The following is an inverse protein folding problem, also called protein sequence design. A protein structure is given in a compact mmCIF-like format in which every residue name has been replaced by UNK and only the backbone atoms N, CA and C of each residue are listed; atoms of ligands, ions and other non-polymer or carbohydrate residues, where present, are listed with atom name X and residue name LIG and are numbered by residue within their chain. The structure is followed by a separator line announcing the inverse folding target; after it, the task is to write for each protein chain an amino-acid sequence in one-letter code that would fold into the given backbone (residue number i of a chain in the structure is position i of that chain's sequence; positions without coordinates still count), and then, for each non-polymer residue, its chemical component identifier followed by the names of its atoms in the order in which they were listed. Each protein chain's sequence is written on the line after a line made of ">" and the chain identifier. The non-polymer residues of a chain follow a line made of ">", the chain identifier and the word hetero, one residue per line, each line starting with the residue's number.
data_IF_120215096379
#
_entry.id   IF_120215096379
#
_cell.length_a   1.000
_cell.length_b   1.000
_cell.length_c   1.000
_cell.angle_alpha   90.00
_cell.angle_beta   90.00
_cell.angle_gamma   90.00
#
_symmetry.space_group_name_H-M   'P 1'
#
loop_
_entity.id
_entity.type
_entity.pdbx_description
1 polymer ?
#
# COMPACT_ATOMS: atom_id res chain seq x y z
N UNK A 1 -27.23 10.96 -7.14
CA UNK A 1 -26.62 11.10 -8.02
C UNK A 1 -25.18 12.30 -8.04
N UNK A 2 -24.29 11.60 -8.06
CA UNK A 2 -23.12 12.66 -7.85
C UNK A 2 -22.87 13.41 -9.24
N UNK A 3 -22.74 13.08 -10.65
CA UNK A 3 -22.70 14.19 -11.43
C UNK A 3 -23.40 13.90 -12.51
N UNK A 4 -24.08 14.72 -13.21
CA UNK A 4 -24.99 14.47 -14.53
C UNK A 4 -24.13 15.38 -15.69
N UNK A 5 -24.93 14.96 -17.17
CA UNK A 5 -24.61 15.87 -18.04
C UNK A 5 -25.76 16.57 -18.55
N UNK A 6 -25.74 17.85 -18.71
CA UNK A 6 -26.68 18.90 -18.69
C UNK A 6 -26.50 19.22 -20.19
N UNK A 7 -26.29 18.75 -21.27
CA UNK A 7 -25.89 18.68 -22.90
C UNK A 7 -24.76 19.79 -23.31
N UNK A 8 -24.33 20.51 -22.09
CA UNK A 8 -22.70 21.65 -22.42
C UNK A 8 -21.68 21.35 -21.54
N UNK A 9 -22.08 20.83 -20.38
CA UNK A 9 -21.06 20.26 -19.27
C UNK A 9 -21.58 19.61 -18.21
N UNK A 10 -20.47 18.96 -17.34
CA UNK A 10 -21.30 18.30 -16.23
C UNK A 10 -21.30 19.08 -14.90
N UNK A 11 -22.69 18.65 -14.41
CA UNK A 11 -23.13 19.30 -13.58
C UNK A 11 -23.47 18.65 -12.34
N UNK A 12 -23.65 18.69 -10.79
CA UNK A 12 -24.34 18.22 -10.00
C UNK A 12 -23.23 18.52 -8.61
N UNK A 13 -23.95 17.40 -7.65
CA UNK A 13 -23.54 17.81 -6.07
C UNK A 13 -22.58 17.96 -5.91
N UNK A 14 -21.36 17.62 -6.43
CA UNK A 14 -20.07 17.31 -6.44
C UNK A 14 -19.16 17.98 -7.72
N UNK A 15 -18.15 18.33 -7.59
CA UNK A 15 -17.47 18.90 -8.43
C UNK A 15 -16.80 18.00 -9.25
N UNK A 16 -17.43 18.25 -10.75
CA UNK A 16 -16.72 16.86 -11.83
C UNK A 16 -15.21 16.55 -11.89
N UNK A 17 -14.72 15.51 -11.36
CA UNK A 17 -13.40 15.00 -11.45
C UNK A 17 -13.21 14.48 -13.43
N UNK A 18 -13.98 15.14 -14.02
CA UNK A 18 -13.72 14.75 -15.21
C UNK A 18 -13.82 15.69 -16.27
N UNK A 19 -13.22 15.79 -17.53
CA UNK A 19 -12.99 16.27 -18.96
C UNK A 19 -14.56 16.91 -18.72
N UNK A 20 -14.69 18.05 -19.66
CA UNK A 20 -16.13 18.84 -20.36
C UNK A 20 -16.31 17.91 -21.79
N UNK A 21 -15.82 16.85 -21.84
CA UNK A 21 -15.94 15.76 -22.70
C UNK A 21 -17.69 15.26 -22.53
N UNK A 22 -18.24 15.30 -24.20
CA UNK A 22 -19.89 14.40 -23.99
C UNK A 22 -19.75 12.92 -24.05
N UNK A 23 -21.27 12.99 -23.43
CA UNK A 23 -21.44 11.07 -23.12
C UNK A 23 -21.38 10.13 -24.37
N UNK A 24 -20.42 9.44 -24.15
CA UNK A 24 -20.08 8.51 -25.49
C UNK A 24 -19.09 9.10 -25.88
N UNK A 25 -17.93 9.92 -25.89
CA UNK A 25 -17.21 10.42 -26.40
C UNK A 25 -16.13 9.09 -25.77
N UNK A 26 -14.77 8.96 -26.50
CA UNK A 26 -13.44 7.95 -25.69
C UNK A 26 -13.07 8.29 -24.50
N UNK A 27 -13.29 9.57 -23.99
CA UNK A 27 -12.61 9.84 -22.70
C UNK A 27 -12.90 9.46 -21.49
N UNK A 28 -11.63 8.15 -21.18
CA UNK A 28 -12.20 7.67 -19.77
C UNK A 28 -12.57 8.45 -18.49
N UNK A 29 -12.86 7.70 -17.58
CA UNK A 29 -13.18 8.28 -15.88
C UNK A 29 -12.11 8.67 -15.13
N UNK A 30 -10.59 8.33 -15.23
CA UNK A 30 -9.51 7.95 -14.35
C UNK A 30 -8.45 9.25 -15.22
N UNK A 31 -9.00 10.40 -14.71
CA UNK A 31 -8.02 11.83 -16.48
C UNK A 31 -6.64 11.56 -15.73
N UNK A 32 -6.31 11.02 -14.68
CA UNK A 32 -4.64 11.23 -14.29
C UNK A 32 -3.98 9.58 -14.91
N UNK A 33 -4.75 8.60 -15.54
CA UNK A 33 -4.30 7.87 -15.93
C UNK A 33 -3.80 8.07 -17.72
N UNK A 34 -2.65 7.86 -18.65
CA UNK A 34 -2.71 8.27 -19.62
C UNK A 34 -3.42 7.70 -20.50
N UNK A 35 -3.95 6.39 -20.90
CA UNK A 35 -5.19 5.14 -20.98
C UNK A 35 -6.72 5.46 -20.32
N UNK A 36 -6.90 6.62 -19.29
CA UNK A 36 -8.53 6.90 -19.00
C UNK A 36 -8.92 5.79 -18.26
N UNK A 37 -8.60 4.77 -18.19
CA UNK A 37 -9.07 3.40 -17.08
C UNK A 37 -8.67 3.44 -15.99
N UNK A 38 -9.37 2.43 -15.04
CA UNK A 38 -8.42 1.90 -14.34
C UNK A 38 -7.94 0.64 -14.18
N UNK A 39 -6.28 0.93 -14.23
CA UNK A 39 -5.64 -0.50 -14.42
C UNK A 39 -5.99 -2.01 -13.58
N UNK A 40 -6.37 -3.00 -13.88
CA UNK A 40 -6.53 -4.48 -13.31
C UNK A 40 -4.84 -4.72 -13.50
N UNK A 41 -4.22 -5.11 -14.29
CA UNK A 41 -2.96 -5.11 -15.01
C UNK A 41 -1.93 -4.45 -14.91
N UNK A 42 -0.96 -3.67 -13.88
CA UNK A 42 -0.23 -2.87 -13.71
C UNK A 42 1.07 -2.63 -14.35
N UNK A 43 0.83 -3.09 -15.50
CA UNK A 43 2.20 -2.72 -16.95
C UNK A 43 3.67 -2.90 -16.28
N UNK A 44 4.05 -1.65 -16.38
CA UNK A 44 5.03 -1.41 -15.66
C UNK A 44 5.59 -0.47 -14.55
N UNK A 45 4.56 -0.34 -13.60
CA UNK A 45 4.24 0.55 -12.97
C UNK A 45 4.53 -0.14 -11.66
N UNK A 46 4.77 -1.26 -11.17
CA UNK A 46 4.49 -2.22 -9.90
C UNK A 46 5.99 -2.60 -10.65
N UNK A 47 7.12 -2.80 -9.08
CA UNK A 47 8.53 -3.06 -9.27
C UNK A 47 8.08 -5.22 -9.30
N UNK A 48 7.27 -5.33 -8.63
CA UNK A 48 7.12 -6.96 -8.33
C UNK A 48 6.14 -7.41 -9.07
N UNK A 49 5.81 -6.52 -10.57
CA UNK A 49 5.03 -7.43 -11.57
C UNK A 49 3.70 -7.33 -11.63
N UNK A 50 3.38 -7.15 -13.15
CA UNK A 50 1.64 -6.21 -12.96
C UNK A 50 0.32 -6.70 -12.28
N UNK A 51 1.05 -7.49 -11.45
CA UNK A 51 -0.66 -8.38 -10.58
C UNK A 51 0.18 -8.79 -9.26
N UNK A 52 -0.88 -8.87 -8.35
CA UNK A 52 -0.18 -8.76 -6.83
C UNK A 52 -0.38 -10.47 -6.91
N UNK A 53 0.67 -10.86 -6.43
CA UNK A 53 1.02 -12.07 -5.43
C UNK A 53 1.70 -12.35 -4.60
N UNK A 54 1.30 -13.18 -3.95
CA UNK A 54 1.92 -13.47 -2.21
C UNK A 54 3.26 -13.98 -2.09
N UNK A 55 3.86 -13.61 -1.84
CA UNK A 55 5.19 -13.22 -0.84
C UNK A 55 5.27 -13.44 0.84
N UNK A 56 6.26 -14.08 1.11
CA UNK A 56 6.03 -14.65 2.93
C UNK A 56 6.77 -13.21 3.36
N UNK A 57 6.59 -12.28 3.97
CA UNK A 57 7.50 -11.49 4.85
C UNK A 57 9.00 -12.11 5.22
N UNK A 58 9.83 -11.34 5.04
CA UNK A 58 11.46 -11.91 4.87
C UNK A 58 11.22 -12.51 6.92
N UNK A 59 10.77 -12.58 7.66
CA UNK A 59 10.53 -12.80 8.81
C UNK A 59 9.84 -14.08 9.09
N UNK A 60 9.59 -14.93 8.16
CA UNK A 60 8.44 -16.13 7.80
C UNK A 60 8.66 -17.22 9.25
N UNK A 61 7.98 -17.74 10.26
CA UNK A 61 7.86 -18.40 10.75
C UNK A 61 7.78 -20.40 10.07
N UNK A 62 7.00 -19.88 9.12
CA UNK A 62 6.86 -21.19 8.06
C UNK A 62 8.24 -21.75 7.58
N UNK A 63 9.02 -20.68 6.83
CA UNK A 63 10.53 -20.99 6.25
C UNK A 63 10.21 -21.23 5.13
N UNK A 64 9.05 -21.46 4.35
CA UNK A 64 8.81 -21.63 2.98
C UNK A 64 7.38 -20.86 2.57
N UNK A 65 7.43 -20.78 1.52
CA UNK A 65 5.83 -19.88 0.42
C UNK A 65 5.10 -21.18 0.38
N UNK A 66 3.98 -22.01 0.95
CA UNK A 66 3.74 -23.33 0.41
C UNK A 66 3.34 -22.98 -1.53
N UNK A 67 3.11 -21.32 -1.61
CA UNK A 67 2.23 -21.18 -3.35
C UNK A 67 3.69 -21.81 -3.82
N UNK A 68 5.14 -20.99 -3.60
CA UNK A 68 6.11 -21.49 -4.93
C UNK A 68 7.02 -21.47 -3.93
N UNK A 69 7.67 -22.61 -3.44
CA UNK A 69 8.63 -23.18 -2.79
C UNK A 69 10.30 -22.37 -3.07
N UNK A 70 10.25 -22.51 -4.23
CA UNK A 70 11.34 -21.90 -4.74
C UNK A 70 11.45 -20.13 -4.64
N UNK A 71 10.57 -19.15 -4.58
CA UNK A 71 10.79 -17.94 -3.99
C UNK A 71 10.06 -17.32 -2.70
N UNK A 72 10.44 -17.83 -1.44
CA UNK A 72 9.57 -17.59 -0.68
C UNK A 72 9.56 -15.85 -0.51
N UNK A 73 10.41 -14.88 -0.35
CA UNK A 73 10.33 -13.68 -0.25
C UNK A 73 10.64 -13.00 -1.97
N UNK A 74 9.96 -11.44 -1.43
CA UNK A 74 9.97 -10.80 -2.96
C UNK A 74 11.05 -10.35 -3.55
N UNK A 75 11.39 -10.56 -4.85
CA UNK A 75 12.53 -10.87 -5.64
C UNK A 75 13.19 -9.44 -5.86
N UNK A 76 12.58 -8.63 -5.65
CA UNK A 76 12.64 -7.35 -6.01
C UNK A 76 13.10 -6.38 -4.33
N UNK A 77 13.08 -6.84 -2.78
CA UNK A 77 13.58 -6.50 -2.14
C UNK A 77 14.71 -6.56 -2.10
N UNK A 78 15.40 -4.77 -2.24
CA UNK A 78 17.17 -4.76 -2.21
C UNK A 78 17.59 -4.80 -0.33
N UNK A 79 18.24 -5.50 -0.28
CA UNK A 79 18.65 -5.84 1.41
C UNK A 79 20.17 -5.36 1.57
N UNK A 80 20.66 -4.85 2.38
CA UNK A 80 21.89 -4.64 2.60
C UNK A 80 22.43 -5.74 3.75
N UNK A 81 23.92 -6.13 3.66
CA UNK A 81 24.64 -7.12 4.14
C UNK A 81 24.46 -7.12 5.47
N UNK A 82 24.09 -5.89 6.21
CA UNK A 82 23.95 -5.60 7.65
C UNK A 82 22.57 -6.16 8.58
N UNK A 83 22.00 -5.84 7.35
CA UNK A 83 20.70 -5.98 7.72
C UNK A 83 19.98 -7.22 7.70
N UNK A 84 20.71 -7.65 6.75
CA UNK A 84 20.48 -9.67 6.31
C UNK A 84 21.15 -10.17 8.03
N UNK A 85 22.07 -9.84 8.65
CA UNK A 85 22.89 -10.29 10.04
C UNK A 85 22.12 -9.93 11.03
N UNK A 86 21.03 -9.12 11.09
CA UNK A 86 19.98 -8.46 11.54
C UNK A 86 18.83 -9.24 11.86
N UNK A 87 18.16 -9.77 10.69
CA UNK A 87 17.08 -10.50 10.36
C UNK A 87 17.45 -11.80 11.20
N UNK A 88 15.74 -12.20 12.05
CA UNK A 88 15.22 -13.42 12.50
C UNK A 88 15.17 -14.62 12.07
N UNK A 89 15.71 -15.37 12.11
CA UNK A 89 16.08 -17.25 11.90
C UNK A 89 14.37 -17.53 12.20
N UNK A 90 14.17 -18.76 11.30
CA UNK A 90 13.02 -19.61 11.57
C UNK A 90 12.87 -19.58 13.00
N UNK A 91 14.00 -19.81 13.87
CA UNK A 91 13.66 -20.13 15.65
C UNK A 91 13.86 -19.32 15.87
N UNK A 92 13.54 -17.63 15.72
CA UNK A 92 13.68 -16.03 16.42
C UNK A 92 12.73 -15.31 15.60
N UNK A 93 11.47 -15.74 15.38
CA UNK A 93 10.86 -14.67 14.14
C UNK A 93 10.91 -13.35 13.92
N UNK A 94 11.55 -12.67 15.27
CA UNK A 94 11.59 -11.45 15.51
C UNK A 94 13.31 -11.09 15.60
N UNK A 95 13.44 -9.86 14.54
CA UNK A 95 14.91 -8.95 14.82
C UNK A 95 15.26 -8.83 16.27
N UNK A 96 16.31 -9.46 16.78
CA UNK A 96 16.82 -9.90 17.65
C UNK A 96 17.23 -8.48 18.81
N UNK A 97 17.12 -7.41 18.24
CA UNK A 97 17.80 -5.88 18.21
C UNK A 97 16.53 -5.44 19.10
N UNK A 98 14.91 -5.39 18.21
CA UNK A 98 13.97 -4.17 18.75
C UNK A 98 12.67 -4.32 18.95
N UNK A 99 12.61 -5.58 19.58
CA UNK A 99 11.02 -5.71 20.41
C UNK A 99 11.50 -6.49 21.85
N UNK A 100 11.02 -6.38 22.71
CA UNK A 100 11.02 -6.75 24.08
C UNK A 100 10.06 -7.78 23.88
N UNK A 101 9.50 -8.78 24.76
CA UNK A 101 9.05 -9.89 23.91
C UNK A 101 7.14 -9.90 24.11
N UNK A 102 6.91 -8.93 24.97
CA UNK A 102 5.42 -8.21 25.35
C UNK A 102 5.00 -7.59 24.26
N UNK A 103 5.74 -7.04 22.86
CA UNK A 103 5.19 -6.47 21.85
C UNK A 103 4.55 -6.57 20.41
N UNK A 104 3.60 -7.74 20.26
CA UNK A 104 2.99 -7.43 19.26
C UNK A 104 2.76 -6.40 18.86
N UNK A 105 2.83 -6.24 17.27
CA UNK A 105 2.71 -5.16 16.00
C UNK A 105 2.31 -3.58 16.51
N UNK A 106 3.18 -2.47 16.65
CA UNK A 106 2.61 -1.34 17.02
C UNK A 106 1.14 -0.77 16.37
N UNK A 107 0.17 -1.15 16.62
CA UNK A 107 -1.14 -0.39 16.61
C UNK A 107 -1.04 1.15 16.74
N UNK A 108 -1.31 1.78 15.76
CA UNK A 108 -1.52 3.20 16.21
C UNK A 108 -3.11 3.58 17.10
N UNK A 109 -2.83 3.92 18.07
CA UNK A 109 -4.19 4.53 18.71
C UNK A 109 -4.88 5.78 18.24
N UNK A 110 -5.65 6.36 17.88
CA UNK A 110 -6.55 7.61 17.67
C UNK A 110 -6.01 8.74 18.04
N UNK A 111 -5.86 8.66 19.35
CA UNK A 111 -5.49 9.84 20.00
C UNK A 111 -3.83 10.14 20.17
N UNK A 112 -2.84 9.35 19.25
CA UNK A 112 -1.44 9.63 19.53
C UNK A 112 -0.84 10.08 18.01
N UNK A 113 -0.09 11.01 18.14
CA UNK A 113 0.57 11.80 17.00
C UNK A 113 1.59 10.56 16.76
N UNK A 114 2.24 11.02 15.65
CA UNK A 114 3.43 10.06 14.93
C UNK A 114 4.61 9.81 15.63
N UNK A 115 5.06 10.91 16.83
CA UNK A 115 5.93 10.73 17.53
C UNK A 115 5.23 10.82 19.06
N UNK A 116 5.68 10.55 20.46
CA UNK A 116 5.65 10.50 21.39
C UNK A 116 5.94 11.75 22.16
N UNK A 117 6.46 12.69 21.41
CA UNK A 117 6.68 14.05 21.83
C UNK A 117 5.43 15.03 21.98
N UNK A 118 4.94 14.75 21.20
CA UNK A 118 3.42 15.77 20.70
C UNK A 118 2.27 15.14 21.39
N UNK A 119 2.09 13.81 21.38
CA UNK A 119 0.95 14.08 22.12
C UNK A 119 1.05 13.84 23.57
N UNK A 120 2.32 13.99 24.18
CA UNK A 120 2.60 14.33 25.76
C UNK A 120 1.98 15.33 26.46
N UNK A 121 1.60 16.50 25.52
CA UNK A 121 1.24 17.79 25.96
C UNK A 121 -0.01 18.18 25.60
N UNK A 122 -0.24 17.60 24.62
CA UNK A 122 -2.02 17.77 24.51
C UNK A 122 -3.44 17.44 25.67
N UNK A 123 -3.22 18.29 26.62
CA UNK A 123 -3.91 18.16 27.25
C UNK A 123 -5.65 18.72 26.86
N UNK A 124 -6.27 17.45 26.31
CA UNK A 124 -7.89 18.34 25.88
C UNK A 124 -7.69 19.01 26.52
N UNK A 125 -8.62 20.29 25.77
CA UNK A 125 -9.50 21.03 25.99
C UNK A 125 -10.90 21.20 25.46
#
# INVERSE_FOLDING_TARGET
>A
MLIEWNGTKWTGNDIPDFNTAAPGSNTGPFIMQPEGLGRLFAIDKLAEGPFPEHYEPMETPLGTNPLHPNVVSSPVVRIYEDDVLRLGKRQVPVCRHYLPPDRAFPYRPSTRGLTPSRSRNSLWR
#
